data_IF_819934314024
#
_entry.id   IF_819934314024
#
_cell.length_a   1.000
_cell.length_b   1.000
_cell.length_c   1.000
_cell.angle_alpha   90.00
_cell.angle_beta   90.00
_cell.angle_gamma   90.00
#
_symmetry.space_group_name_H-M   'P 1'
#
loop_
_entity.id
_entity.type
_entity.pdbx_description
1 polymer ?
#
# COMPACT_ATOMS: atom_id res chain seq x y z
N UNK A 1 23.51 -2.92 6.11
CA UNK A 1 23.46 -1.99 4.86
C UNK A 1 22.31 -1.52 5.38
N UNK A 2 22.47 -0.42 5.11
CA UNK A 2 20.84 0.53 6.11
C UNK A 2 20.10 0.13 4.93
N UNK A 3 18.98 -0.57 5.06
CA UNK A 3 17.83 -0.37 4.26
C UNK A 3 16.74 0.35 3.99
N UNK A 4 15.93 1.06 3.04
CA UNK A 4 15.86 2.60 3.14
C UNK A 4 14.39 2.13 3.03
N UNK A 5 13.49 2.23 3.43
CA UNK A 5 11.99 2.58 3.38
C UNK A 5 11.39 3.19 2.55
N UNK A 6 11.20 3.11 1.47
CA UNK A 6 10.49 3.74 0.46
C UNK A 6 9.36 4.59 1.03
N UNK A 7 8.96 5.80 0.39
CA UNK A 7 7.55 6.08 1.04
C UNK A 7 7.42 7.07 -0.60
N UNK A 8 6.12 6.56 -1.35
CA UNK A 8 5.27 7.22 -2.35
C UNK A 8 4.41 8.41 -1.22
N UNK A 9 3.89 9.37 -1.56
CA UNK A 9 3.01 10.56 -1.30
C UNK A 9 1.68 10.41 -2.27
N UNK A 10 0.51 10.02 -1.48
CA UNK A 10 -0.61 9.68 -2.01
C UNK A 10 -1.24 11.60 -2.07
N UNK A 11 -1.00 12.20 -3.24
CA UNK A 11 -1.68 13.10 -3.14
C UNK A 11 -3.37 13.08 -4.13
N UNK A 12 -4.21 12.69 -3.07
CA UNK A 12 -5.51 12.71 -3.50
C UNK A 12 -5.86 14.27 -4.12
N UNK A 13 -5.93 14.83 -5.42
CA UNK A 13 -6.54 15.89 -5.74
C UNK A 13 -8.36 16.03 -5.12
N UNK A 14 -8.93 16.21 -4.10
CA UNK A 14 -10.10 16.21 -3.39
C UNK A 14 -11.13 16.74 -4.47
N UNK A 15 -11.17 16.91 -5.65
CA UNK A 15 -12.16 16.94 -6.75
C UNK A 15 -12.73 15.41 -6.72
N UNK A 16 -14.05 15.67 -6.31
CA UNK A 16 -14.60 14.16 -7.06
C UNK A 16 -14.29 13.20 -8.71
N UNK A 17 -12.90 12.96 -8.40
CA UNK A 17 -12.65 12.48 -9.98
C UNK A 17 -12.66 10.93 -9.77
N UNK A 18 -13.83 10.22 -10.93
CA UNK A 18 -14.20 9.10 -10.71
C UNK A 18 -13.22 7.99 -9.86
N UNK A 19 -11.59 8.02 -10.16
CA UNK A 19 -11.07 7.06 -10.24
C UNK A 19 -10.38 6.45 -9.04
N UNK A 20 -10.00 7.35 -8.01
CA UNK A 20 -9.41 7.15 -6.73
C UNK A 20 -10.39 6.19 -5.68
N UNK A 21 -11.63 5.57 -6.19
CA UNK A 21 -12.56 4.93 -5.54
C UNK A 21 -13.52 3.47 -6.49
N UNK A 22 -12.46 3.88 -7.45
CA UNK A 22 -13.04 2.72 -8.30
C UNK A 22 -12.37 1.43 -8.31
N UNK A 23 -13.37 0.64 -8.50
CA UNK A 23 -12.87 -0.76 -8.26
C UNK A 23 -13.03 -1.71 -9.91
N UNK A 24 -12.44 -1.36 -10.95
CA UNK A 24 -12.21 -2.80 -12.54
C UNK A 24 -11.42 -3.52 -12.44
N UNK A 25 -11.30 -4.22 -11.06
CA UNK A 25 -11.32 -5.42 -10.88
C UNK A 25 -12.23 -6.65 -11.00
N UNK A 26 -12.02 -7.97 -11.08
CA UNK A 26 -12.96 -8.56 -11.27
C UNK A 26 -12.47 -9.60 -9.72
N UNK A 27 -13.06 -9.38 -8.47
CA UNK A 27 -13.22 -10.28 -7.53
C UNK A 27 -14.28 -11.86 -7.01
N UNK A 28 -13.33 -12.53 -6.71
CA UNK A 28 -14.25 -13.59 -5.88
C UNK A 28 -14.85 -13.34 -4.76
N UNK A 29 -16.05 -14.22 -4.19
CA UNK A 29 -16.46 -14.22 -2.55
C UNK A 29 -15.73 -14.29 -1.40
N UNK A 30 -14.31 -14.34 -1.87
CA UNK A 30 -13.63 -13.68 -0.36
C UNK A 30 -12.38 -12.61 -0.86
N UNK A 31 -13.30 -11.99 -1.84
CA UNK A 31 -12.78 -10.66 -1.85
C UNK A 31 -10.92 -10.42 -2.66
N UNK A 32 -10.61 -11.67 -2.97
CA UNK A 32 -9.47 -11.43 -3.74
C UNK A 32 -9.87 -11.40 -5.39
N UNK A 33 -8.97 -10.48 -5.79
CA UNK A 33 -8.55 -10.20 -7.57
C UNK A 33 -8.18 -11.78 -8.00
N UNK A 34 -9.18 -12.00 -9.11
CA UNK A 34 -8.99 -12.98 -10.09
C UNK A 34 -9.03 -12.62 -11.38
N UNK A 35 -9.39 -11.38 -12.18
CA UNK A 35 -9.15 -10.87 -13.06
C UNK A 35 -8.74 -9.03 -12.82
N UNK A 36 -7.23 -8.88 -13.45
CA UNK A 36 -6.87 -7.68 -12.96
C UNK A 36 -7.26 -6.21 -13.49
N UNK A 37 -7.27 -5.39 -13.03
CA UNK A 37 -7.70 -4.03 -13.90
C UNK A 37 -7.21 -3.15 -12.63
N UNK A 38 -7.25 -1.59 -13.79
CA UNK A 38 -7.71 -0.03 -12.90
C UNK A 38 -8.16 0.17 -11.23
N UNK A 39 -7.73 -0.04 -10.33
CA UNK A 39 -7.85 0.05 -8.79
C UNK A 39 -7.57 1.34 -8.03
N UNK A 40 -8.41 2.16 -7.63
CA UNK A 40 -8.19 3.40 -7.01
C UNK A 40 -7.29 3.33 -5.74
N UNK A 41 -6.82 4.00 -5.29
CA UNK A 41 -5.97 3.94 -4.02
C UNK A 41 -6.71 3.54 -3.16
N UNK A 42 -7.72 4.05 -2.81
CA UNK A 42 -9.13 3.93 -1.23
C UNK A 42 -9.99 2.54 -1.74
N UNK A 43 -9.66 2.26 -2.75
CA UNK A 43 -10.09 0.51 -2.96
C UNK A 43 -9.57 -0.19 -2.74
N UNK A 44 -8.11 -0.31 -2.29
CA UNK A 44 -6.96 -1.24 -2.27
C UNK A 44 -7.26 -1.80 -1.10
N UNK A 45 -7.19 -3.42 -0.69
CA UNK A 45 -7.44 -4.39 0.06
C UNK A 45 -6.68 -4.69 0.74
N UNK A 46 -6.78 -5.11 1.89
CA UNK A 46 -5.49 -6.26 2.18
C UNK A 46 -5.40 -7.52 1.76
N UNK A 47 -4.61 -7.98 1.09
CA UNK A 47 -4.32 -9.25 0.27
C UNK A 47 -4.49 -8.80 -1.11
N UNK A 48 -4.43 -7.24 -1.61
CA UNK A 48 -4.15 -7.50 -3.05
C UNK A 48 -3.19 -7.09 -3.65
N UNK A 49 -2.63 -7.53 -5.10
CA UNK A 49 -1.36 -7.73 -5.51
C UNK A 49 -1.47 -6.46 -6.31
N UNK A 50 -0.61 -5.68 -6.81
CA UNK A 50 -0.02 -4.66 -7.83
C UNK A 50 1.01 -4.16 -8.30
N UNK A 51 1.17 -3.54 -9.21
CA UNK A 51 2.23 -2.52 -9.72
C UNK A 51 2.26 -1.72 -9.18
N UNK A 52 3.34 -0.87 -8.59
CA UNK A 52 3.77 0.25 -8.07
C UNK A 52 4.22 0.82 -9.26
N UNK A 53 3.08 2.41 -9.96
CA UNK A 53 3.26 3.31 -10.66
C UNK A 53 4.58 3.89 -10.67
N UNK A 54 5.40 4.25 -11.34
CA UNK A 54 6.81 5.31 -11.74
C UNK A 54 6.26 6.73 -10.94
N UNK A 55 4.80 6.94 -10.58
CA UNK A 55 4.79 8.46 -10.43
C UNK A 55 4.29 8.79 -9.07
N UNK A 56 4.82 9.94 -8.65
CA UNK A 56 5.40 10.66 -7.23
C UNK A 56 3.44 10.48 -6.50
N UNK A 57 2.36 10.93 -7.09
CA UNK A 57 1.05 10.62 -6.92
C UNK A 57 0.42 9.53 -7.98
N UNK A 58 -0.55 9.02 -6.81
CA UNK A 58 -1.05 7.55 -6.88
C UNK A 58 -2.44 7.75 -6.52
N UNK A 59 -3.12 7.85 -7.75
CA UNK A 59 -4.75 7.76 -7.65
C UNK A 59 -5.53 6.53 -8.19
N UNK A 60 -4.55 5.96 -8.85
CA UNK A 60 -5.07 4.04 -8.86
C UNK A 60 -4.03 3.76 -9.40
N UNK A 61 -3.97 2.19 -9.07
CA UNK A 61 -3.00 1.17 -9.21
C UNK A 61 -3.23 0.04 -10.60
N UNK A 62 -2.50 -0.65 -10.85
CA UNK A 62 -2.95 -1.66 -11.73
C UNK A 62 -2.74 -3.00 -11.36
N UNK A 63 -3.66 -3.35 -10.49
CA UNK A 63 -4.01 -4.45 -9.43
C UNK A 63 -4.25 -5.77 -10.38
N UNK A 64 -3.31 -6.77 -10.19
CA UNK A 64 -3.58 -8.43 -10.91
C UNK A 64 -3.64 -9.11 -9.76
N UNK A 65 -4.07 -10.24 -9.71
CA UNK A 65 -4.13 -12.12 -9.38
C UNK A 65 -2.93 -11.71 -8.27
N UNK A 66 -2.88 -12.32 -7.44
CA UNK A 66 -1.72 -12.36 -6.79
C UNK A 66 -0.88 -13.68 -7.45
N UNK A 67 -1.20 -14.60 -7.71
CA UNK A 67 -0.65 -15.98 -8.57
C UNK A 67 0.21 -15.54 -10.24
N UNK A 68 0.06 -14.08 -10.60
CA UNK A 68 0.64 -13.33 -11.17
C UNK A 68 1.64 -12.40 -10.74
N UNK A 69 2.37 -12.44 -11.86
CA UNK A 69 4.31 -11.09 -11.27
C UNK A 69 3.23 -9.83 -10.96
N UNK A 70 3.44 -9.44 -9.44
CA UNK A 70 3.33 -8.13 -9.77
C UNK A 70 4.23 -7.75 -8.51
N UNK A 71 4.62 -6.13 -8.28
CA UNK A 71 5.57 -5.65 -7.67
C UNK A 71 5.32 -5.31 -6.30
N UNK A 72 4.17 -5.46 -5.43
CA UNK A 72 3.87 -5.07 -3.69
C UNK A 72 2.24 -6.11 -3.75
N UNK A 73 2.51 -6.11 -2.45
CA UNK A 73 0.87 -6.98 -1.97
C UNK A 73 0.87 -5.54 -0.47
N UNK A 74 -0.54 -5.67 -0.58
CA UNK A 74 -1.31 -4.92 0.77
C UNK A 74 -1.20 -5.58 1.65
N UNK A 75 -0.78 -5.40 2.71
CA UNK A 75 -0.63 -5.93 4.23
C UNK A 75 -1.36 -6.09 5.42
N UNK A 76 -1.30 -4.52 5.03
CA UNK A 76 -1.94 -3.76 6.19
C UNK A 76 -2.51 -2.19 5.75
N UNK A 77 -3.45 -1.91 6.87
CA UNK A 77 -4.08 -0.45 6.87
C UNK A 77 -4.22 0.09 8.29
N UNK A 78 -4.52 1.12 8.59
CA UNK A 78 -4.56 1.89 9.30
C UNK A 78 -4.28 3.08 9.13
N UNK A 79 -5.57 3.95 10.48
CA UNK A 79 -5.93 5.86 10.63
C UNK A 79 -4.34 6.14 11.54
N UNK A 80 -4.37 7.50 10.57
CA UNK A 80 -3.37 8.10 11.58
C UNK A 80 -4.25 9.27 12.44
N UNK A 81 -3.88 9.03 14.04
CA UNK A 81 -4.61 9.83 14.65
C UNK A 81 -4.29 11.24 14.42
N UNK A 82 -5.72 12.27 14.78
CA UNK A 82 -5.45 13.61 14.69
C UNK A 82 -6.76 14.23 13.82
N UNK A 83 -6.99 15.49 13.95
CA UNK A 83 -7.75 16.07 12.72
C UNK A 83 -7.48 17.20 12.08
N UNK A 84 -6.29 17.77 12.34
CA UNK A 84 -4.94 18.73 12.04
C UNK A 84 -3.63 18.20 11.03
N UNK A 85 -3.52 18.35 9.75
CA UNK A 85 -2.13 17.57 9.41
C UNK A 85 -1.07 18.25 10.25
N UNK A 86 -0.66 17.16 10.70
CA UNK A 86 0.81 17.03 11.62
C UNK A 86 1.86 18.00 10.64
N UNK A 87 2.02 18.02 9.74
CA UNK A 87 3.36 17.74 8.78
C UNK A 87 3.91 16.38 7.95
N UNK A 88 4.44 16.95 6.78
CA UNK A 88 4.64 15.34 5.89
C UNK A 88 5.77 14.66 6.78
N UNK A 89 6.82 14.84 7.22
CA UNK A 89 7.49 13.97 8.43
C UNK A 89 7.18 13.65 9.35
N UNK A 90 6.21 14.34 9.83
CA UNK A 90 5.42 13.21 11.00
C UNK A 90 4.39 12.44 10.66
N UNK A 91 3.73 12.04 9.51
CA UNK A 91 2.93 11.23 8.65
C UNK A 91 4.01 10.34 8.15
N UNK A 92 4.75 11.07 7.56
CA UNK A 92 5.63 9.69 7.08
C UNK A 92 6.97 8.78 7.72
N UNK A 93 6.85 9.31 9.37
CA UNK A 93 7.63 8.67 10.45
C UNK A 93 6.54 7.72 10.97
N UNK A 94 5.54 8.04 11.25
CA UNK A 94 3.93 7.46 11.38
C UNK A 94 3.82 6.14 10.48
N UNK A 95 4.21 6.28 9.44
CA UNK A 95 3.57 5.53 8.76
C UNK A 95 4.53 4.19 8.43
N UNK A 96 5.83 4.87 8.17
CA UNK A 96 6.67 3.72 7.92
C UNK A 96 6.67 2.70 9.55
N UNK A 97 6.66 3.40 11.20
CA UNK A 97 6.56 2.41 11.89
C UNK A 97 5.49 1.50 11.69
N UNK A 98 4.18 2.31 12.01
CA UNK A 98 3.11 1.37 11.86
C UNK A 98 2.62 0.26 10.76
N UNK A 99 3.43 0.29 9.42
CA UNK A 99 3.94 -0.51 9.00
C UNK A 99 5.06 -1.54 9.23
N UNK A 100 6.23 -1.20 9.62
CA UNK A 100 7.10 -1.89 10.89
C UNK A 100 6.35 -2.87 11.61
N UNK A 101 5.86 -2.11 12.00
CA UNK A 101 5.71 -3.18 13.56
C UNK A 101 4.10 -4.25 13.04
N UNK A 102 3.36 -4.54 11.72
CA UNK A 102 2.70 -5.38 11.20
C UNK A 102 3.45 -6.52 10.54
N UNK A 103 4.55 -5.54 9.77
CA UNK A 103 5.20 -6.54 8.55
C UNK A 103 5.13 -7.97 9.48
N UNK A 104 5.67 -8.49 10.35
CA UNK A 104 6.07 -10.07 11.41
C UNK A 104 4.48 -10.53 10.96
N UNK A 105 3.85 -9.74 11.51
CA UNK A 105 1.99 -10.32 11.63
C UNK A 105 1.89 -11.21 10.31
N UNK A 106 1.91 -10.39 9.18
CA UNK A 106 1.40 -10.75 7.78
C UNK A 106 2.61 -11.64 7.22
N UNK A 107 4.03 -11.47 6.93
CA UNK A 107 5.25 -12.59 6.51
C UNK A 107 5.43 -13.55 7.30
N UNK A 108 4.97 -13.34 8.81
CA UNK A 108 5.53 -15.04 9.68
C UNK A 108 6.81 -14.66 9.96
N UNK A 109 7.93 -13.72 9.48
CA UNK A 109 9.44 -13.24 9.58
C UNK A 109 9.20 -11.81 10.69
N UNK A 110 10.13 -11.49 11.69
CA UNK A 110 10.71 -9.60 11.36
C UNK A 110 10.83 -9.33 10.11
N UNK A 111 10.75 -8.34 9.45
CA UNK A 111 11.19 -7.11 8.66
C UNK A 111 12.99 -7.37 8.53
N UNK A 112 13.77 -7.29 10.05
CA UNK A 112 15.00 -7.52 9.33
C UNK A 112 15.68 -8.32 9.44
N UNK A 113 14.98 -9.65 9.37
CA UNK A 113 15.51 -11.26 8.96
C UNK A 113 14.68 -11.52 8.02
N UNK A 114 14.00 -11.07 6.94
CA UNK A 114 12.77 -11.07 5.62
C UNK A 114 13.60 -10.32 4.61
N UNK A 115 13.93 -11.48 3.11
CA UNK A 115 14.32 -10.66 2.08
C UNK A 115 13.19 -10.00 1.35
N UNK A 116 12.52 -9.73 1.62
CA UNK A 116 11.27 -8.44 1.98
C UNK A 116 11.49 -7.48 2.00
N UNK A 117 10.54 -6.57 1.27
CA UNK A 117 10.78 -4.84 2.02
C UNK A 117 9.50 -4.33 2.52
N UNK A 118 9.24 -2.97 2.28
CA UNK A 118 7.68 -2.75 2.70
C UNK A 118 7.82 -1.30 2.05
N UNK A 119 6.53 -1.16 1.53
CA UNK A 119 6.28 0.21 1.11
C UNK A 119 5.24 0.90 1.63
N UNK A 120 4.83 1.78 1.67
CA UNK A 120 3.52 2.27 1.56
C UNK A 120 2.77 3.55 1.11
N UNK A 121 1.78 3.60 1.39
CA UNK A 121 0.86 4.77 1.00
C UNK A 121 0.35 5.74 2.01
N UNK A 122 0.91 7.05 1.98
CA UNK A 122 0.35 8.02 3.06
C UNK A 122 -0.44 8.93 2.86
N UNK A 123 -1.25 9.78 3.50
CA UNK A 123 -2.07 10.83 3.60
C UNK A 123 -1.28 11.84 2.95
N UNK A 124 -1.22 12.96 2.52
CA UNK A 124 -1.25 14.43 1.47
C UNK A 124 -1.90 15.02 2.82
N UNK A 125 -1.05 16.29 2.31
CA UNK A 125 -2.04 17.92 3.39
C UNK A 125 -3.27 18.04 3.09
N UNK A 126 -3.39 17.86 1.23
CA UNK A 126 -4.42 18.27 0.67
C UNK A 126 -5.72 17.11 0.91
N UNK A 127 -5.43 15.59 0.86
CA UNK A 127 -6.30 14.60 1.58
C UNK A 127 -6.48 14.63 2.81
N UNK A 128 -5.71 15.17 3.69
CA UNK A 128 -6.05 15.22 5.13
C UNK A 128 -6.96 16.00 5.76
N UNK A 129 -7.24 17.01 4.88
CA UNK A 129 -7.38 18.01 4.85
C UNK A 129 -9.08 18.29 4.33
N UNK A 130 -8.90 17.96 2.90
CA UNK A 130 -9.94 18.13 2.21
C UNK A 130 -10.91 17.08 2.43
N UNK A 131 -9.48 15.55 2.40
CA UNK A 131 -10.70 14.40 2.16
C UNK A 131 -11.00 13.86 3.15
N UNK A 132 -11.08 14.57 4.21
CA UNK A 132 -10.79 13.68 5.44
C UNK A 132 -9.95 11.93 5.79
N UNK A 133 -8.85 12.27 4.83
CA UNK A 133 -7.91 11.16 4.94
C UNK A 133 -6.91 10.87 5.68
N UNK A 134 -7.12 9.45 6.19
CA UNK A 134 -6.02 9.38 7.27
C UNK A 134 -5.33 8.07 7.10
N UNK A 135 -6.27 7.23 6.50
CA UNK A 135 -5.52 6.08 6.34
C UNK A 135 -4.04 5.84 5.02
N UNK A 136 -3.31 5.01 6.06
CA UNK A 136 -2.10 4.41 5.80
C UNK A 136 -2.10 2.95 5.00
N UNK A 137 -1.66 2.69 4.21
CA UNK A 137 -2.07 1.18 3.32
C UNK A 137 -0.86 1.04 3.14
N UNK A 138 -0.29 -0.33 4.26
CA UNK A 138 1.04 -0.91 3.86
C UNK A 138 1.24 -1.56 2.98
N UNK A 139 2.55 -1.98 2.09
CA UNK A 139 2.05 -2.65 0.94
C UNK A 139 3.59 -3.81 0.85
N UNK A 140 3.73 -5.03 0.95
CA UNK A 140 5.07 -5.49 0.43
C UNK A 140 5.40 -5.64 -0.60
N UNK A 141 7.05 -5.51 -0.78
CA UNK A 141 7.76 -5.44 -1.95
C UNK A 141 9.22 -6.30 -1.99
N UNK A 142 9.88 -7.15 -3.01
CA UNK A 142 10.90 -7.33 -2.79
C UNK A 142 11.93 -6.75 -2.41
N UNK A 143 13.06 -6.99 -1.36
CA UNK A 143 14.22 -6.29 -0.98
C UNK A 143 15.31 -5.72 -2.14
N UNK A 144 15.37 -6.81 -3.55
CA UNK A 144 16.18 -6.70 -4.32
C UNK A 144 15.43 -5.81 -5.63
N UNK A 145 14.01 -5.42 -5.57
CA UNK A 145 13.53 -4.89 -6.64
C UNK A 145 12.69 -5.95 -7.21
N UNK A 146 13.06 -7.43 -7.47
CA UNK A 146 12.28 -8.28 -8.36
C UNK A 146 10.97 -8.58 -7.99
N UNK A 147 10.10 -9.06 -9.10
CA UNK A 147 8.78 -9.19 -9.07
C UNK A 147 8.41 -10.39 -7.89
N UNK A 148 7.33 -10.38 -7.41
CA UNK A 148 6.70 -11.09 -6.53
C UNK A 148 5.76 -11.99 -7.07
N UNK A 149 5.83 -13.22 -6.86
CA UNK A 149 4.78 -14.08 -7.15
C UNK A 149 4.25 -15.05 -6.34
N UNK A 150 2.36 -14.87 -5.85
CA UNK A 150 1.64 -15.52 -4.84
C UNK A 150 1.67 -14.59 -4.17
N UNK A 151 0.66 -14.92 -2.61
CA UNK A 151 0.66 -13.86 -1.73
C UNK A 151 2.35 -14.16 -0.41
N UNK A 152 2.46 -13.50 0.34
CA UNK A 152 4.06 -13.40 1.14
C UNK A 152 2.97 -13.40 1.82
N UNK A 153 1.78 -13.61 2.70
CA UNK A 153 1.14 -13.89 3.64
C UNK A 153 1.69 -15.31 3.85
N UNK A 154 2.31 -15.44 5.92
CA UNK A 154 2.87 -16.76 5.64
C UNK A 154 3.91 -17.09 5.17
N UNK A 155 4.60 -16.03 4.43
CA UNK A 155 6.22 -16.84 3.00
C UNK A 155 7.16 -17.33 3.79
N UNK A 156 7.25 -16.26 4.91
CA UNK A 156 8.76 -16.56 5.91
C UNK A 156 9.64 -16.43 5.20
N UNK A 157 9.82 -15.58 4.31
CA UNK A 157 11.05 -15.62 3.38
C UNK A 157 12.02 -13.53 3.64
#
# INVERSE_FOLDING_TARGET
MKRIVGAAILAVAAFGGAGAFDDNTVRDDSGNIVEGGGLGAFALQIGDCFNIPEEELIQSLEAVPCSEPHDAEAYAAFDQPGTTYPGAEAVTEASAWGCYDRFESFVGIPWDESELDFWFLEPTQESWEEGDDREVSCAITSYDGSRLVGTMAGASR
#
